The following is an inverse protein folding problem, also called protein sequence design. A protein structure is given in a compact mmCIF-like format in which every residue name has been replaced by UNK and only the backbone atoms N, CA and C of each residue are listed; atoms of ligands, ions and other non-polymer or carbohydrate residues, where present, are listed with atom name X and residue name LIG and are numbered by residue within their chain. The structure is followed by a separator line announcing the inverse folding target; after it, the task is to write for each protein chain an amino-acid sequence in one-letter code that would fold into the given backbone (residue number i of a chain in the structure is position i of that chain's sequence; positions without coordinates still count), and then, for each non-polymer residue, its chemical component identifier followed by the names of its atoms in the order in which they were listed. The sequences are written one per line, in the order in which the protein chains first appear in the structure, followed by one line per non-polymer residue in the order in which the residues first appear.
data_IF_155587310849
#
_entry.id   IF_155587310849
#
_cell.length_a   1.000
_cell.length_b   1.000
_cell.length_c   1.000
_cell.angle_alpha   90.00
_cell.angle_beta   90.00
_cell.angle_gamma   90.00
#
_symmetry.space_group_name_H-M   'P 1'
#
loop_
_entity.id
_entity.type
_entity.pdbx_description
1 polymer ?
#
# COMPACT_ATOMS: atom_id res chain seq x y z
N UNK A 1 12.55 -26.64 33.84
CA UNK A 1 13.37 -26.79 32.45
C UNK A 1 12.18 -27.76 32.00
N UNK A 2 11.08 -28.41 32.06
CA UNK A 2 10.21 -29.28 31.06
C UNK A 2 9.23 -28.11 30.40
N UNK A 3 9.08 -27.01 31.04
CA UNK A 3 7.77 -25.98 30.80
C UNK A 3 8.65 -25.16 29.64
N UNK A 4 9.81 -24.90 30.13
CA UNK A 4 10.46 -23.94 28.80
C UNK A 4 11.02 -25.02 27.52
N UNK A 5 11.16 -25.82 27.17
CA UNK A 5 11.55 -26.44 26.08
C UNK A 5 10.06 -26.74 25.36
N UNK A 6 9.13 -27.22 26.31
CA UNK A 6 7.66 -27.28 25.64
C UNK A 6 7.34 -26.17 25.20
N UNK A 7 7.45 -24.69 25.79
CA UNK A 7 7.10 -23.39 25.10
C UNK A 7 7.94 -23.55 23.67
N UNK A 8 9.59 -23.37 23.65
CA UNK A 8 9.93 -23.50 22.94
C UNK A 8 9.75 -24.20 21.80
N UNK A 9 9.23 -25.57 21.98
CA UNK A 9 8.74 -26.67 21.30
C UNK A 9 8.07 -26.26 20.14
N UNK A 10 6.89 -25.31 20.35
CA UNK A 10 5.53 -24.68 19.94
C UNK A 10 5.96 -23.54 19.05
N UNK A 11 6.64 -22.99 18.93
CA UNK A 11 7.48 -21.79 18.38
C UNK A 11 7.63 -21.98 17.11
N UNK A 12 7.59 -20.94 16.17
CA UNK A 12 7.85 -21.34 14.56
C UNK A 12 9.26 -21.81 14.07
N UNK A 13 10.04 -20.64 14.70
CA UNK A 13 11.76 -21.03 13.63
C UNK A 13 12.42 -20.73 14.99
N UNK A 14 13.80 -21.56 14.87
CA UNK A 14 14.82 -21.56 15.87
C UNK A 14 15.44 -20.55 16.07
N UNK A 15 15.22 -19.44 15.35
CA UNK A 15 15.45 -18.20 15.62
C UNK A 15 14.75 -17.37 16.50
N UNK A 16 13.61 -17.90 16.97
CA UNK A 16 12.76 -17.33 17.92
C UNK A 16 12.18 -17.90 19.30
N UNK A 17 13.17 -19.50 18.72
CA UNK A 17 13.00 -20.19 20.05
C UNK A 17 14.41 -20.63 21.17
N UNK A 18 14.70 -19.23 21.22
CA UNK A 18 15.73 -19.06 22.13
C UNK A 18 15.16 -18.25 23.28
N UNK A 19 15.71 -19.12 24.67
CA UNK A 19 15.34 -18.07 25.42
C UNK A 19 16.89 -17.89 26.44
N UNK A 20 16.36 -16.59 27.32
CA UNK A 20 17.28 -15.57 28.19
C UNK A 20 16.74 -15.31 29.31
N UNK A 21 18.28 -16.46 30.50
CA UNK A 21 17.32 -16.05 31.86
C UNK A 21 17.98 -14.90 32.31
N UNK A 22 17.36 -14.53 33.56
CA UNK A 22 18.19 -13.21 34.07
C UNK A 22 19.13 -12.87 34.44
N UNK A 23 20.09 -14.08 34.63
CA UNK A 23 21.05 -14.19 34.76
C UNK A 23 22.28 -14.51 33.83
N UNK A 24 21.67 -14.29 32.33
CA UNK A 24 22.18 -14.30 30.91
C UNK A 24 22.81 -15.87 30.65
N UNK A 25 21.82 -16.40 31.17
CA UNK A 25 22.49 -17.71 30.57
C UNK A 25 21.48 -18.30 29.51
N UNK A 26 21.75 -18.74 28.09
CA UNK A 26 21.10 -18.94 26.71
C UNK A 26 20.57 -20.08 26.69
N UNK A 27 19.04 -20.39 26.75
CA UNK A 27 18.66 -21.57 26.46
C UNK A 27 17.91 -22.04 24.81
N UNK A 28 18.98 -22.35 23.77
CA UNK A 28 18.90 -22.50 22.56
C UNK A 28 18.53 -24.61 22.64
N UNK A 29 17.61 -24.91 22.53
CA UNK A 29 17.47 -26.47 22.66
C UNK A 29 17.07 -26.92 21.12
N UNK A 30 17.12 -25.48 19.83
CA UNK A 30 16.87 -26.22 18.68
C UNK A 30 17.83 -25.23 17.73
N UNK A 31 19.14 -25.40 18.55
CA UNK A 31 20.51 -24.56 17.61
C UNK A 31 19.92 -23.17 16.81
N UNK A 32 19.13 -22.19 17.66
CA UNK A 32 18.32 -20.90 16.98
C UNK A 32 19.42 -20.03 16.67
N UNK A 33 20.81 -19.80 17.62
CA UNK A 33 22.08 -18.90 17.64
C UNK A 33 22.81 -19.67 16.41
N UNK A 34 22.79 -20.88 15.78
CA UNK A 34 23.64 -21.64 15.16
C UNK A 34 22.72 -20.78 13.59
N UNK A 35 21.47 -20.60 13.81
CA UNK A 35 20.50 -20.39 12.13
C UNK A 35 20.68 -18.99 12.48
N UNK A 36 20.60 -18.12 13.60
CA UNK A 36 20.98 -16.72 13.12
C UNK A 36 22.38 -16.32 12.58
N UNK A 37 23.30 -16.92 13.03
CA UNK A 37 25.01 -16.94 12.84
C UNK A 37 24.66 -17.57 10.99
N UNK A 38 24.13 -18.22 10.62
CA UNK A 38 24.20 -18.68 9.00
C UNK A 38 23.38 -18.21 8.34
N UNK A 39 22.47 -16.92 8.77
CA UNK A 39 21.62 -15.67 8.37
C UNK A 39 20.24 -17.25 7.92
N UNK A 40 20.12 -18.20 8.89
CA UNK A 40 18.47 -19.15 7.57
C UNK A 40 17.92 -19.06 9.03
N UNK A 41 16.42 -19.14 7.80
CA UNK A 41 14.85 -19.84 8.80
C UNK A 41 14.46 -21.03 8.76
N UNK A 42 14.66 -21.71 9.48
CA UNK A 42 14.47 -23.19 9.79
C UNK A 42 13.34 -23.21 10.57
N UNK A 43 12.48 -24.10 10.68
CA UNK A 43 11.20 -24.06 11.66
C UNK A 43 11.63 -25.17 12.71
N UNK A 44 10.99 -24.89 14.10
CA UNK A 44 11.21 -25.78 15.05
C UNK A 44 10.65 -27.00 14.74
N UNK A 45 11.52 -28.14 14.65
CA UNK A 45 10.92 -29.88 14.50
C UNK A 45 10.28 -29.86 13.07
N UNK A 46 9.40 -30.67 13.15
CA UNK A 46 9.22 -30.79 11.81
C UNK A 46 8.48 -29.49 10.96
N UNK A 47 8.80 -28.91 10.06
CA UNK A 47 8.01 -28.34 8.95
C UNK A 47 6.65 -28.12 9.03
N UNK A 48 6.06 -29.31 8.60
CA UNK A 48 5.02 -30.08 7.68
C UNK A 48 4.34 -29.78 8.94
N UNK A 49 4.52 -30.13 9.97
CA UNK A 49 3.56 -30.22 11.53
C UNK A 49 3.43 -28.53 12.11
N UNK A 50 4.82 -27.92 12.14
CA UNK A 50 4.59 -26.82 12.10
C UNK A 50 3.66 -25.81 11.21
N UNK A 51 3.23 -25.84 10.09
CA UNK A 51 2.72 -25.63 9.26
C UNK A 51 0.79 -26.24 9.19
N UNK A 52 0.80 -26.94 9.47
CA UNK A 52 -0.91 -27.56 9.66
C UNK A 52 -0.71 -27.39 11.04
N UNK A 53 -0.34 -26.80 12.10
CA UNK A 53 -0.51 -26.53 13.08
C UNK A 53 -1.08 -24.99 13.48
N UNK A 54 -0.50 -24.24 12.18
CA UNK A 54 -0.41 -22.76 11.83
C UNK A 54 -0.08 -22.23 10.74
N UNK A 55 -1.00 -22.53 9.55
CA UNK A 55 -0.52 -22.19 7.98
C UNK A 55 0.01 -20.77 8.26
N UNK A 56 -0.60 -20.14 8.87
CA UNK A 56 -0.07 -18.69 9.13
C UNK A 56 2.04 -18.01 9.30
N UNK A 57 2.69 -19.51 9.30
CA UNK A 57 3.66 -19.56 9.47
C UNK A 57 4.42 -19.31 8.28
N UNK A 58 4.02 -19.94 7.26
CA UNK A 58 3.94 -19.76 6.14
C UNK A 58 4.83 -18.10 5.50
N UNK A 59 3.79 -17.21 5.74
CA UNK A 59 3.58 -16.05 5.32
C UNK A 59 5.13 -15.51 6.11
N UNK A 60 4.64 -15.72 8.02
CA UNK A 60 6.01 -15.29 8.51
C UNK A 60 7.21 -15.99 8.47
N UNK A 61 7.68 -17.10 7.40
CA UNK A 61 8.76 -17.88 7.04
C UNK A 61 9.28 -16.48 6.02
N UNK A 62 8.52 -15.72 5.16
CA UNK A 62 8.49 -15.19 4.04
C UNK A 62 8.93 -13.62 4.39
N UNK A 63 8.34 -13.35 5.58
CA UNK A 63 8.27 -12.20 6.50
C UNK A 63 9.25 -11.84 6.68
N UNK A 64 9.89 -12.94 7.82
CA UNK A 64 11.36 -13.13 8.21
C UNK A 64 12.66 -12.75 7.08
N UNK A 65 12.49 -13.42 5.68
CA UNK A 65 13.74 -13.42 4.85
C UNK A 65 13.45 -12.00 4.26
N UNK A 66 12.47 -11.68 3.79
CA UNK A 66 12.18 -10.12 3.71
C UNK A 66 12.85 -9.29 4.99
N UNK A 67 12.52 -9.37 5.83
CA UNK A 67 12.82 -8.17 6.80
C UNK A 67 14.45 -8.40 7.20
N UNK A 68 15.07 -9.38 7.46
CA UNK A 68 16.31 -10.13 7.82
C UNK A 68 17.24 -10.01 6.85
N UNK A 69 16.67 -10.42 5.27
CA UNK A 69 17.58 -10.91 4.55
C UNK A 69 18.21 -12.80 4.74
N UNK A 70 17.42 -13.23 5.72
CA UNK A 70 18.47 -14.66 5.99
C UNK A 70 17.39 -15.58 4.80
N UNK A 71 18.02 -16.50 4.07
CA UNK A 71 17.79 -18.05 3.19
C UNK A 71 16.92 -18.64 3.77
N UNK A 72 15.59 -19.12 3.26
CA UNK A 72 14.77 -19.86 3.55
C UNK A 72 15.60 -21.24 4.04
N UNK A 73 15.31 -22.32 4.78
CA UNK A 73 16.00 -23.50 4.78
C UNK A 73 15.16 -24.20 3.72
N UNK A 74 16.40 -25.59 3.25
CA UNK A 74 15.52 -26.28 2.31
C UNK A 74 14.29 -26.96 2.46
N UNK A 75 14.45 -27.83 3.57
CA UNK A 75 13.15 -28.55 3.91
C UNK A 75 12.08 -27.87 4.72
N UNK A 76 12.30 -26.61 5.01
CA UNK A 76 10.94 -25.55 5.47
C UNK A 76 10.95 -25.01 4.77
N UNK A 77 11.25 -24.83 3.02
CA UNK A 77 10.68 -24.21 1.60
C UNK A 77 10.12 -25.59 1.19
N UNK A 78 10.46 -26.71 0.99
CA UNK A 78 9.49 -27.74 0.39
C UNK A 78 8.64 -27.97 1.31
N UNK A 79 8.14 -27.41 2.96
CA UNK A 79 7.12 -28.15 3.16
C UNK A 79 6.09 -26.88 3.01
N UNK A 80 6.53 -25.84 2.61
CA UNK A 80 5.60 -24.25 2.34
C UNK A 80 5.05 -24.76 0.86
N UNK A 81 5.96 -25.37 0.00
CA UNK A 81 5.35 -25.44 -1.42
C UNK A 81 4.10 -26.60 -1.05
N UNK A 82 4.19 -27.75 -0.12
CA UNK A 82 3.25 -29.08 0.00
C UNK A 82 1.96 -28.91 1.33
N UNK A 83 2.14 -27.20 1.97
CA UNK A 83 1.54 -27.22 2.94
C UNK A 83 0.66 -25.59 2.33
N UNK A 84 1.47 -25.38 1.49
CA UNK A 84 0.44 -23.93 0.47
C UNK A 84 -1.05 -24.27 0.43
N UNK A 85 -1.75 -24.97 0.38
CA UNK A 85 -3.21 -25.19 -0.19
C UNK A 85 -4.16 -25.19 1.82
N UNK A 86 -2.95 -25.07 2.77
CA UNK A 86 -3.68 -24.78 3.97
C UNK A 86 -4.11 -23.27 4.52
N UNK A 87 -3.23 -22.51 3.36
CA UNK A 87 -3.29 -20.98 3.29
C UNK A 87 -4.23 -20.21 2.69
N UNK A 88 -5.32 -21.52 2.19
CA UNK A 88 -6.43 -21.19 1.82
C UNK A 88 -7.80 -20.80 3.03
N UNK A 89 -7.63 -21.44 4.26
CA UNK A 89 -8.05 -21.43 5.68
C UNK A 89 -8.24 -19.79 6.20
N UNK A 90 -6.90 -19.71 5.81
CA UNK A 90 -6.29 -18.23 7.25
C UNK A 90 -7.54 -17.89 6.54
N UNK A 91 -7.70 -16.49 7.77
CA UNK A 91 -8.27 -14.98 8.17
C UNK A 91 -7.31 -14.24 7.21
N UNK A 92 -8.09 -13.70 6.12
CA UNK A 92 -7.76 -12.73 5.31
C UNK A 92 -6.96 -11.42 5.75
N UNK A 93 -7.92 -10.74 7.21
CA UNK A 93 -6.79 -10.09 8.14
C UNK A 93 -5.45 -10.52 8.39
N UNK A 94 -5.16 -11.83 8.56
CA UNK A 94 -3.72 -12.42 9.27
C UNK A 94 -2.93 -12.16 8.24
N UNK A 95 -3.83 -13.18 6.82
CA UNK A 95 -2.39 -13.24 5.71
C UNK A 95 -2.28 -11.34 5.31
N UNK A 96 -3.31 -10.18 4.98
CA UNK A 96 -2.98 -9.25 5.03
C UNK A 96 -1.94 -8.42 5.87
N UNK A 97 -1.94 -8.70 7.07
CA UNK A 97 -1.26 -8.04 7.87
C UNK A 97 0.37 -8.81 7.95
N UNK A 98 0.47 -9.90 7.42
CA UNK A 98 1.79 -10.26 6.94
C UNK A 98 2.25 -9.79 5.72
N UNK A 99 0.96 -9.38 4.55
CA UNK A 99 1.62 -9.43 3.29
C UNK A 99 2.18 -7.84 3.69
N UNK A 100 1.44 -7.19 4.70
CA UNK A 100 1.64 -5.96 4.40
C UNK A 100 3.12 -5.14 5.09
N UNK A 101 3.50 -6.17 5.81
CA UNK A 101 4.76 -6.53 6.74
C UNK A 101 5.95 -6.69 5.52
N UNK A 102 5.82 -7.55 4.60
CA UNK A 102 6.36 -8.04 4.06
C UNK A 102 6.98 -6.50 3.22
N UNK A 103 5.89 -6.15 2.26
CA UNK A 103 5.25 -4.82 1.44
C UNK A 103 6.33 -3.06 1.61
N UNK A 104 6.44 -3.57 3.25
CA UNK A 104 7.24 -2.37 4.56
C UNK A 104 8.51 -2.80 4.27
N UNK A 105 8.94 -3.93 4.12
CA UNK A 105 10.37 -4.23 3.92
C UNK A 105 11.25 -3.28 3.02
N UNK A 106 12.55 -3.48 2.87
CA UNK A 106 13.60 -3.55 1.65
C UNK A 106 13.70 -4.23 0.83
N UNK A 107 12.68 -5.57 0.92
CA UNK A 107 13.03 -6.68 0.39
C UNK A 107 11.17 -6.87 -0.44
N UNK A 108 10.52 -6.36 -0.76
CA UNK A 108 8.95 -6.50 -1.19
C UNK A 108 8.81 -7.24 -2.12
N UNK A 109 10.09 -8.11 -2.82
CA UNK A 109 9.96 -8.87 -4.03
C UNK A 109 10.19 -10.38 -3.13
N UNK A 110 10.01 -10.53 -2.02
CA UNK A 110 9.95 -11.92 -1.61
C UNK A 110 8.49 -12.19 -1.75
N UNK A 111 7.65 -11.34 -1.93
CA UNK A 111 6.16 -11.20 -2.64
C UNK A 111 6.00 -12.55 -3.70
N UNK A 112 7.16 -12.36 -4.64
CA UNK A 112 7.28 -13.41 -5.92
C UNK A 112 7.50 -15.08 -5.63
N UNK A 113 7.88 -14.68 -4.28
CA UNK A 113 8.10 -16.27 -3.54
C UNK A 113 7.15 -16.76 -2.95
N UNK A 114 5.83 -15.43 -2.19
CA UNK A 114 4.48 -16.52 -1.92
C UNK A 114 3.47 -16.51 -3.35
N UNK A 115 3.84 -16.21 -4.19
CA UNK A 115 2.84 -16.12 -5.50
C UNK A 115 3.40 -17.74 -5.95
N UNK A 116 4.74 -17.61 -6.10
CA UNK A 116 5.16 -18.64 -6.71
C UNK A 116 4.84 -20.49 -6.05
N UNK A 117 5.14 -20.15 -4.56
CA UNK A 117 4.82 -21.15 -3.84
C UNK A 117 3.59 -21.63 -3.53
N UNK A 118 2.19 -20.92 -4.23
CA UNK A 118 0.80 -21.34 -4.36
C UNK A 118 0.16 -20.53 -2.66
N UNK A 119 0.26 -19.67 -1.99
CA UNK A 119 0.42 -19.08 -0.59
C UNK A 119 -0.90 -18.28 -1.17
N UNK A 120 -0.85 -17.59 -2.18
CA UNK A 120 -1.61 -16.39 -3.01
C UNK A 120 -3.17 -17.54 -3.53
N UNK A 121 -3.15 -18.27 -3.61
CA UNK A 121 -3.99 -19.37 -4.62
C UNK A 121 -5.54 -18.80 -4.23
N UNK A 122 -5.95 -18.40 -3.09
CA UNK A 122 -7.27 -17.76 -2.81
C UNK A 122 -7.60 -16.38 -3.19
N UNK A 123 -6.97 -15.54 -3.45
CA UNK A 123 -6.54 -14.49 -3.67
C UNK A 123 -6.29 -13.82 -5.23
N UNK A 124 -5.64 -15.06 -5.88
CA UNK A 124 -4.96 -14.56 -7.20
C UNK A 124 -5.67 -15.53 -8.12
N UNK A 125 -6.36 -14.96 -9.22
CA UNK A 125 -7.32 -16.12 -10.55
C UNK A 125 -6.40 -16.59 -11.35
N UNK A 126 -5.81 -15.48 -11.89
CA UNK A 126 -4.43 -15.78 -13.35
C UNK A 126 -3.47 -16.41 -12.87
N UNK A 127 -2.74 -16.98 -13.84
CA UNK A 127 -1.50 -16.96 -13.87
C UNK A 127 -0.06 -16.30 -14.15
N UNK A 128 -0.92 -15.32 -14.22
CA UNK A 128 0.25 -13.67 -14.78
C UNK A 128 0.77 -14.37 -16.36
N UNK A 129 1.12 -13.24 -17.03
CA UNK A 129 1.82 -13.00 -17.91
C UNK A 129 3.35 -12.73 -18.14
N UNK A 130 3.78 -12.41 -17.10
CA UNK A 130 5.11 -11.77 -16.39
C UNK A 130 5.41 -11.83 -14.70
N UNK A 131 6.39 -11.94 -14.13
CA UNK A 131 6.55 -11.80 -12.89
C UNK A 131 6.69 -10.36 -12.38
N UNK A 132 5.71 -9.73 -11.69
CA UNK A 132 6.34 -8.31 -11.63
C UNK A 132 7.55 -8.51 -10.72
N UNK A 133 8.46 -7.45 -11.23
CA UNK A 133 9.70 -6.92 -10.04
C UNK A 133 9.24 -6.10 -9.56
N UNK A 134 8.98 -6.81 -8.25
CA UNK A 134 8.48 -6.41 -6.86
C UNK A 134 9.29 -5.09 -6.05
N UNK A 135 10.15 -5.67 -6.62
CA UNK A 135 12.11 -5.17 -6.00
C UNK A 135 11.76 -3.64 -6.01
N UNK A 136 11.32 -3.31 -6.90
CA UNK A 136 10.94 -1.33 -7.10
C UNK A 136 9.19 -1.01 -6.37
N UNK A 137 8.90 -1.57 -5.84
CA UNK A 137 8.30 -1.15 -4.46
C UNK A 137 9.30 -0.50 -3.59
N UNK A 138 10.39 -1.28 -3.18
CA UNK A 138 11.50 -0.98 -1.65
C UNK A 138 11.75 0.52 -1.92
N UNK A 139 11.76 1.48 -3.58
CA UNK A 139 12.31 2.58 -3.39
C UNK A 139 10.94 3.64 -3.32
N UNK A 140 9.61 2.87 -3.44
CA UNK A 140 8.65 4.11 -2.55
C UNK A 140 8.72 4.23 -1.27
N UNK A 141 7.87 5.35 -1.17
CA UNK A 141 8.38 5.54 0.48
C UNK A 141 7.30 4.33 1.54
N UNK A 142 7.93 4.43 2.98
CA UNK A 142 7.40 3.53 3.94
C UNK A 142 5.65 3.69 3.84
N UNK A 143 5.32 3.65 3.43
CA UNK A 143 3.47 4.09 3.52
C UNK A 143 3.09 2.77 3.19
N UNK A 144 2.05 2.23 3.69
CA UNK A 144 1.12 1.38 3.53
C UNK A 144 0.26 1.66 2.40
N UNK A 145 -0.73 2.68 2.23
CA UNK A 145 -1.56 3.00 1.33
C UNK A 145 -0.68 2.89 0.09
N UNK A 146 0.42 3.48 -0.15
CA UNK A 146 1.32 3.35 -1.39
C UNK A 146 2.02 2.56 -2.05
N UNK A 147 2.07 1.32 -0.82
CA UNK A 147 2.85 0.09 -0.74
C UNK A 147 2.09 -0.87 -1.19
N UNK A 148 0.66 -0.75 -0.87
CA UNK A 148 -0.63 -1.80 -1.23
C UNK A 148 -0.71 -1.36 -2.53
N UNK A 149 -1.39 -0.19 -2.78
CA UNK A 149 -1.59 0.42 -3.96
C UNK A 149 -0.98 0.03 -5.63
N UNK A 150 0.23 -0.12 -5.71
CA UNK A 150 1.45 -0.07 -6.29
C UNK A 150 1.21 -1.76 -6.00
N UNK A 151 1.22 -2.59 -5.27
CA UNK A 151 1.23 -3.86 -5.25
C UNK A 151 0.04 -4.72 -5.67
N UNK A 152 -1.12 -4.30 -5.78
CA UNK A 152 -2.30 -4.31 -6.07
C UNK A 152 -2.20 -4.09 -7.71
N UNK A 153 -1.92 -3.04 -7.95
CA UNK A 153 -2.07 -2.86 -9.52
C UNK A 153 -0.77 -3.51 -10.38
N UNK A 154 0.15 -3.64 -9.60
CA UNK A 154 1.09 -4.41 -10.32
C UNK A 154 0.88 -6.01 -10.79
N UNK A 155 -0.19 -6.65 -9.97
CA UNK A 155 -0.84 -7.84 -9.99
C UNK A 155 -1.89 -7.28 -11.08
N UNK A 156 -2.90 -6.90 -11.06
CA UNK A 156 -3.49 -6.57 -11.88
C UNK A 156 -2.75 -6.42 -13.37
N UNK A 157 -1.96 -5.63 -13.60
CA UNK A 157 -1.32 -5.17 -14.87
C UNK A 157 -0.95 -6.18 -15.24
N UNK A 158 0.18 -7.55 -14.69
CA UNK A 158 0.86 -8.40 -14.92
C UNK A 158 0.00 -9.75 -15.09
N UNK A 159 -2.03 -9.72 -15.37
CA UNK A 159 -2.54 -10.58 -15.04
C UNK A 159 -2.83 -11.37 -13.75
N UNK A 160 -2.22 -11.30 -12.71
CA UNK A 160 -2.60 -12.57 -11.78
C UNK A 160 -3.82 -11.81 -10.85
N UNK A 161 -4.93 -10.78 -11.03
CA UNK A 161 -5.80 -10.80 -10.68
C UNK A 161 -6.48 -9.59 -11.56
N UNK A 162 -8.28 -10.16 -11.48
CA UNK A 162 -8.99 -9.32 -12.88
C UNK A 162 -9.46 -7.88 -12.03
N UNK A 163 -9.25 -7.19 -11.08
CA UNK A 163 -9.57 -6.11 -10.62
C UNK A 163 -8.88 -6.13 -9.24
N UNK A 164 -7.82 -4.98 -9.01
CA UNK A 164 -6.76 -4.21 -7.74
C UNK A 164 -8.37 -4.25 -6.57
N UNK A 165 -8.71 -3.24 -7.27
CA UNK A 165 -10.21 -3.25 -5.82
C UNK A 165 -10.60 -4.47 -5.01
N UNK A 166 -10.96 -5.45 -6.07
CA UNK A 166 -11.96 -6.46 -5.66
C UNK A 166 -10.52 -7.64 -4.65
N UNK A 167 -9.35 -7.83 -5.03
CA UNK A 167 -8.31 -8.09 -4.52
C UNK A 167 -8.04 -7.55 -2.99
N UNK A 168 -7.92 -6.10 -2.79
CA UNK A 168 -7.72 -5.41 -2.03
C UNK A 168 -9.18 -5.93 -1.06
N UNK A 169 -10.66 -5.69 -1.16
CA UNK A 169 -11.60 -6.07 -0.72
C UNK A 169 -11.70 -7.75 -0.20
N UNK A 170 -11.14 -8.40 -0.85
CA UNK A 170 -11.03 -9.89 -0.16
C UNK A 170 -10.00 -9.76 0.88
N UNK A 171 -8.98 -8.93 0.79
CA UNK A 171 -7.93 -9.18 2.03
C UNK A 171 -8.59 -8.11 3.15
N UNK A 172 -9.57 -7.47 2.93
CA UNK A 172 -9.85 -6.70 3.54
C UNK A 172 -9.63 -5.39 4.14
N UNK A 173 -9.20 -4.37 3.55
CA UNK A 173 -8.15 -3.31 3.49
C UNK A 173 -9.06 -1.87 3.84
N UNK A 174 -8.80 -1.20 4.14
CA UNK A 174 -10.02 -0.28 4.63
C UNK A 174 -10.81 0.68 3.40
N UNK A 175 -11.09 1.09 4.00
CA UNK A 175 -12.35 1.60 2.44
C UNK A 175 -11.14 3.02 1.85
N UNK A 176 -10.37 3.98 3.28
CA UNK A 176 -9.42 4.62 1.88
C UNK A 176 -8.45 4.02 0.84
N UNK A 177 -7.74 2.81 1.51
CA UNK A 177 -6.85 2.43 0.90
C UNK A 177 -7.69 1.65 -0.74
N UNK A 178 -8.65 1.28 -0.62
CA UNK A 178 -9.54 0.67 -1.65
C UNK A 178 -10.19 1.47 -2.55
N UNK A 179 -10.57 2.83 -1.72
CA UNK A 179 -11.27 3.57 -3.22
C UNK A 179 -9.74 4.24 -3.89
N UNK A 180 -8.45 4.85 -2.75
CA UNK A 180 -7.28 5.02 -3.51
C UNK A 180 -6.62 4.21 -4.72
N UNK A 181 -6.81 3.06 -4.19
CA UNK A 181 -6.52 2.22 -5.21
C UNK A 181 -6.96 2.14 -7.20
N UNK A 182 -8.44 1.91 -6.42
CA UNK A 182 -9.96 2.55 -7.67
C UNK A 182 -9.60 3.75 -8.43
N UNK A 183 -9.22 4.55 -8.13
CA UNK A 183 -8.82 6.05 -8.37
C UNK A 183 -7.41 6.11 -9.32
N UNK A 184 -6.56 5.52 -8.19
CA UNK A 184 -4.99 5.42 -9.00
C UNK A 184 -4.82 4.52 -10.00
N UNK A 185 -6.10 3.96 -10.31
CA UNK A 185 -5.86 3.04 -11.39
C UNK A 185 -6.36 3.56 -12.60
N UNK A 186 -7.37 4.24 -12.61
CA UNK A 186 -8.08 5.41 -13.47
C UNK A 186 -7.16 6.00 -14.16
N UNK A 187 -6.42 7.35 -12.77
CA UNK A 187 -4.71 7.79 -12.87
C UNK A 187 -4.04 7.34 -14.14
N UNK A 188 -3.66 5.65 -14.08
CA UNK A 188 -2.61 5.38 -14.43
C UNK A 188 -2.81 4.85 -15.95
N UNK A 189 -4.17 5.04 -16.29
CA UNK A 189 -4.95 5.09 -17.76
C UNK A 189 -4.16 5.81 -18.45
N UNK A 190 -4.38 7.16 -18.01
CA UNK A 190 -4.30 8.15 -18.58
C UNK A 190 -2.81 8.97 -18.56
N UNK A 191 -2.00 9.21 -19.22
CA UNK A 191 -0.93 10.71 -19.25
C UNK A 191 -1.14 11.78 -18.31
N UNK A 192 0.13 11.44 -17.67
CA UNK A 192 0.12 12.67 -16.10
C UNK A 192 0.00 14.21 -16.85
N UNK A 193 -0.43 15.37 -16.34
CA UNK A 193 -0.96 16.37 -16.82
C UNK A 193 0.79 17.10 -17.17
N UNK A 194 0.61 18.00 -17.92
CA UNK A 194 1.69 18.56 -18.71
C UNK A 194 2.07 20.06 -17.88
N UNK A 195 0.80 20.36 -17.57
CA UNK A 195 0.71 21.69 -17.01
C UNK A 195 0.12 22.14 -15.58
N UNK A 196 0.10 23.15 -14.90
CA UNK A 196 0.08 23.10 -13.64
C UNK A 196 -1.66 23.71 -13.28
N UNK A 197 -2.23 23.69 -14.33
CA UNK A 197 -3.66 23.67 -14.42
C UNK A 197 -4.03 21.80 -14.23
N UNK A 198 -4.02 21.26 -15.18
CA UNK A 198 -3.99 20.19 -15.42
C UNK A 198 -3.68 19.29 -13.73
N UNK A 199 -2.64 19.47 -13.14
CA UNK A 199 -2.21 19.08 -11.77
C UNK A 199 -3.11 19.63 -10.84
N UNK A 200 -3.64 20.63 -11.15
CA UNK A 200 -4.55 21.38 -9.80
C UNK A 200 -5.87 20.81 -9.67
N UNK A 201 -6.28 20.48 -11.75
CA UNK A 201 -7.79 19.81 -11.28
C UNK A 201 -7.72 18.42 -11.04
N UNK A 202 -6.67 17.15 -11.27
CA UNK A 202 -6.25 16.49 -10.66
C UNK A 202 -6.44 16.34 -8.94
N UNK A 203 -5.61 17.04 -8.60
CA UNK A 203 -5.74 17.10 -7.28
C UNK A 203 -6.71 17.39 -6.48
N UNK A 204 -7.70 18.25 -6.84
CA UNK A 204 -8.65 18.64 -6.60
C UNK A 204 -10.13 17.64 -6.75
N UNK A 205 -9.84 16.80 -7.66
CA UNK A 205 -10.91 15.56 -8.03
C UNK A 205 -10.38 14.20 -7.10
N UNK A 206 -9.18 13.96 -6.92
CA UNK A 206 -8.47 12.40 -6.32
C UNK A 206 -7.91 13.03 -5.39
N UNK A 207 -7.84 14.45 -5.00
CA UNK A 207 -7.24 14.67 -3.49
C UNK A 207 -5.46 13.66 -3.52
N UNK A 208 -4.99 14.65 -2.36
CA UNK A 208 -3.27 14.43 -2.49
C UNK A 208 -2.90 13.30 -2.43
N UNK A 209 -3.34 12.54 -1.22
CA UNK A 209 -3.05 11.10 -1.07
C UNK A 209 -3.00 10.08 -2.38
N UNK A 210 -4.33 10.18 -3.27
CA UNK A 210 -4.61 9.61 -4.26
C UNK A 210 -3.44 9.88 -5.58
N UNK A 211 -3.30 11.08 -6.13
CA UNK A 211 -2.22 11.64 -6.80
C UNK A 211 -0.91 11.23 -6.89
N UNK A 212 -0.44 11.54 -5.75
CA UNK A 212 0.80 11.42 -4.85
C UNK A 212 0.49 9.79 -4.91
N UNK A 213 0.31 8.74 -4.93
CA UNK A 213 0.21 7.21 -5.19
C UNK A 213 0.57 7.08 -6.35
N UNK A 214 -0.73 7.47 -7.15
CA UNK A 214 -0.68 7.69 -8.47
C UNK A 214 0.63 7.80 -9.06
N UNK A 215 1.27 8.88 -9.04
CA UNK A 215 2.56 9.03 -9.44
C UNK A 215 3.72 8.34 -9.37
N UNK A 216 3.73 8.10 -7.90
CA UNK A 216 4.58 7.23 -7.87
C UNK A 216 4.30 5.58 -7.74
N UNK A 217 3.26 5.13 -8.18
CA UNK A 217 3.16 4.26 -8.75
C UNK A 217 3.39 3.98 -10.60
N UNK A 218 3.33 4.92 -11.08
CA UNK A 218 3.09 5.24 -12.38
C UNK A 218 5.11 5.61 -12.70
N UNK A 219 5.73 6.03 -11.59
CA UNK A 219 7.07 5.75 -11.71
C UNK A 219 7.72 4.39 -11.43
N UNK A 220 7.52 3.62 -10.76
CA UNK A 220 7.84 2.19 -10.80
C UNK A 220 7.60 1.23 -11.64
N UNK A 221 6.35 1.51 -12.53
CA UNK A 221 4.97 0.98 -13.37
C UNK A 221 5.93 0.75 -15.00
N UNK A 222 6.56 2.63 -14.87
CA UNK A 222 6.20 2.73 -16.53
C UNK A 222 8.04 3.46 -16.68
N UNK A 223 8.86 3.23 -15.30
CA UNK A 223 9.81 4.35 -15.10
C UNK A 223 10.10 5.67 -15.29
N UNK A 224 8.90 6.85 -15.47
CA UNK A 224 8.61 8.00 -15.95
C UNK A 224 8.40 8.75 -14.11
N UNK A 225 9.31 9.40 -14.15
CA UNK A 225 9.11 10.52 -12.53
C UNK A 225 8.39 11.60 -12.69
N UNK A 226 7.21 11.57 -12.15
CA UNK A 226 6.30 12.82 -12.25
C UNK A 226 6.51 13.58 -10.36
N UNK A 227 7.00 13.03 -9.76
CA UNK A 227 7.06 13.77 -8.13
C UNK A 227 7.54 15.22 -8.28
N UNK A 228 8.68 15.24 -9.10
CA UNK A 228 9.14 16.59 -8.84
C UNK A 228 7.88 17.93 -9.28
N UNK A 229 6.95 17.13 -10.42
CA UNK A 229 6.19 18.40 -10.75
C UNK A 229 4.90 18.39 -9.49
N UNK A 230 5.26 17.25 -9.46
CA UNK A 230 3.64 17.31 -8.43
C UNK A 230 4.39 18.00 -7.11
N UNK A 231 5.36 17.72 -6.70
CA UNK A 231 6.21 18.39 -5.27
C UNK A 231 5.99 20.08 -5.59
N UNK A 232 5.85 20.38 -6.99
CA UNK A 232 6.52 22.07 -7.22
C UNK A 232 5.08 22.12 -6.60
N UNK A 233 4.07 21.55 -7.48
CA UNK A 233 2.24 22.42 -7.41
C UNK A 233 1.80 22.48 -5.75
N UNK A 234 2.34 21.38 -4.79
CA UNK A 234 2.04 21.50 -3.73
C UNK A 234 2.75 22.24 -3.20
N UNK A 235 3.76 22.48 -3.18
CA UNK A 235 4.37 23.77 -2.71
C UNK A 235 4.41 25.45 -2.85
N UNK A 236 3.83 25.69 -4.72
CA UNK A 236 3.54 26.47 -4.33
C UNK A 236 2.61 27.56 -3.66
N UNK A 237 1.39 26.75 -2.95
CA UNK A 237 0.69 27.12 -2.10
C UNK A 237 -0.19 27.68 -2.95
N UNK A 238 -0.57 27.48 -4.26
CA UNK A 238 -2.40 27.62 -4.66
C UNK A 238 -2.83 27.07 -4.59
N UNK A 239 -4.11 27.79 -4.79
CA UNK A 239 -5.66 27.04 -4.71
C UNK A 239 -6.05 25.85 -5.48
N UNK A 240 -6.22 24.64 -5.15
CA UNK A 240 -6.65 23.37 -5.92
C UNK A 240 -7.32 22.79 -5.35
N UNK A 241 -8.45 23.62 -4.17
CA UNK A 241 -9.49 23.17 -3.32
C UNK A 241 -10.21 23.88 -2.73
N UNK A 242 -12.14 23.71 -2.67
CA UNK A 242 -12.69 24.82 -1.63
C UNK A 242 -12.07 25.03 -0.40
N UNK A 243 -11.36 24.34 0.19
CA UNK A 243 -10.71 24.66 1.81
C UNK A 243 -9.57 25.93 1.29
N UNK A 244 -8.64 26.19 0.44
CA UNK A 244 -8.21 27.23 0.33
C UNK A 244 -8.17 28.27 -0.83
N UNK A 245 -9.84 28.42 -0.93
CA UNK A 245 -10.63 29.36 -1.67
C UNK A 245 -10.58 30.59 -0.70
N UNK A 246 -10.33 32.02 -0.98
CA UNK A 246 -10.54 33.00 -0.41
C UNK A 246 -12.03 33.59 0.30
N UNK A 247 -13.10 32.89 -0.55
CA UNK A 247 -14.26 32.97 -0.08
C UNK A 247 -15.15 31.38 0.50
N UNK A 248 -15.54 31.70 1.14
CA UNK A 248 -16.07 30.60 1.84
C UNK A 248 -17.84 30.35 1.42
N UNK A 249 -18.84 29.27 1.94
CA UNK A 249 -20.13 29.35 1.72
C UNK A 249 -20.96 30.30 2.19
N UNK A 250 -20.71 30.84 3.37
CA UNK A 250 -21.04 31.98 3.89
C UNK A 250 -20.99 33.24 3.40
N UNK A 251 -20.04 33.84 2.94
CA UNK A 251 -19.62 34.66 1.88
C UNK A 251 -20.77 35.02 1.05
N UNK A 252 -21.10 33.63 0.37
CA UNK A 252 -21.92 33.61 -0.36
C UNK A 252 -23.29 33.50 -0.35
N UNK A 253 -23.71 32.95 0.60
CA UNK A 253 -24.62 33.47 1.44
C UNK A 253 -25.36 34.40 2.05
N UNK A 254 -24.36 35.30 2.23
CA UNK A 254 -24.18 36.62 2.59
C UNK A 254 -24.78 37.53 1.40
N UNK A 255 -24.13 36.97 0.25
CA UNK A 255 -24.86 37.27 -1.24
C UNK A 255 -25.91 37.23 -1.05
N UNK A 256 -27.03 36.42 -1.20
CA UNK A 256 -28.40 35.42 -1.21
C UNK A 256 -28.07 34.02 -1.83
N UNK A 257 -26.81 33.79 -2.34
CA UNK A 257 -26.88 32.66 -2.86
C UNK A 257 -27.27 31.48 -2.02
N UNK A 258 -28.27 30.26 -2.39
CA UNK A 258 -29.02 29.16 -1.52
C UNK A 258 -29.04 28.19 -2.50
N UNK A 259 -28.64 27.19 -1.79
CA UNK A 259 -28.96 25.65 -2.18
C UNK A 259 -28.09 24.95 -3.17
N UNK A 260 -28.35 24.73 -4.68
CA UNK A 260 -27.48 23.87 -5.66
C UNK A 260 -26.37 25.17 -5.96
N UNK A 261 -27.03 26.58 -5.89
CA UNK A 261 -26.52 27.75 -6.71
C UNK A 261 -25.17 28.08 -6.10
N UNK A 262 -25.11 27.96 -4.86
CA UNK A 262 -23.85 28.55 -3.77
C UNK A 262 -23.01 27.07 -4.14
N UNK A 263 -23.41 25.47 -4.48
CA UNK A 263 -22.20 24.96 -4.69
C UNK A 263 -21.88 25.11 -6.43
N UNK A 264 -22.96 25.45 -6.85
CA UNK A 264 -22.27 25.87 -9.07
C UNK A 264 -21.72 27.15 -8.48
N UNK A 265 -21.28 27.90 -7.76
CA UNK A 265 -20.62 29.04 -7.84
C UNK A 265 -18.98 28.87 -7.30
N UNK A 266 -19.24 28.12 -5.98
CA UNK A 266 -18.07 27.94 -5.04
C UNK A 266 -17.11 27.47 -6.33
N UNK A 267 -17.45 26.39 -6.87
CA UNK A 267 -16.58 25.50 -8.05
C UNK A 267 -16.59 26.25 -9.04
N UNK A 268 -17.37 27.07 -9.62
CA UNK A 268 -16.94 27.75 -10.58
C UNK A 268 -15.40 29.33 -10.31
N UNK A 269 -15.85 29.61 -8.95
CA UNK A 269 -14.81 30.26 -8.52
C UNK A 269 -13.22 29.62 -8.25
N UNK A 270 -13.44 28.08 -7.74
CA UNK A 270 -12.47 27.61 -7.40
C UNK A 270 -11.91 27.27 -9.18
N UNK A 271 -12.38 26.71 -10.29
CA UNK A 271 -12.02 26.41 -11.69
C UNK A 271 -11.07 28.11 -11.91
N UNK A 272 -11.60 28.81 -11.71
CA UNK A 272 -11.16 30.44 -12.19
C UNK A 272 -9.80 30.77 -11.39
N UNK A 273 -9.50 30.05 -10.34
CA UNK A 273 -8.73 30.69 -8.89
C UNK A 273 -7.92 29.58 -9.66
N UNK A 274 -8.35 28.78 -10.01
CA UNK A 274 -7.10 27.26 -10.53
C UNK A 274 -5.95 27.79 -11.75
N UNK A 275 -6.96 28.23 -12.50
CA UNK A 275 -6.53 29.17 -14.26
C UNK A 275 -5.74 30.37 -13.83
N UNK A 276 -6.50 31.19 -12.80
CA UNK A 276 -5.78 32.97 -12.66
C UNK A 276 -5.21 32.87 -10.76
N UNK A 277 -3.57 32.10 -10.51
CA UNK A 277 -4.24 31.75 -8.98
C UNK A 277 -3.82 33.29 -8.33
N UNK A 278 -3.46 34.00 -8.96
CA UNK A 278 -3.23 35.80 -7.91
C UNK A 278 -4.24 36.60 -7.93
N UNK A 279 -6.01 35.61 -8.43
CA UNK A 279 -7.07 36.21 -8.11
C UNK A 279 -7.88 35.73 -6.92
N UNK A 280 -7.43 34.60 -6.50
CA UNK A 280 -7.86 34.01 -5.17
C UNK A 280 -7.50 35.01 -3.72
N UNK A 281 -8.50 36.20 -3.80
CA UNK A 281 -8.59 37.36 -3.17
C UNK A 281 -10.06 37.37 -3.14
N UNK A 282 -10.24 37.75 -1.52
CA UNK A 282 -11.90 37.82 -1.34
C UNK A 282 -12.64 39.22 -2.09
N UNK A 283 -12.12 39.72 -2.15
CA UNK A 283 -12.74 41.12 -3.51
C UNK A 283 -12.85 40.39 -4.87
N UNK A 284 -11.63 39.93 -4.66
CA UNK A 284 -12.20 39.88 -6.45
C UNK A 284 -12.90 38.58 -6.68
N UNK A 285 -13.18 37.71 -5.75
CA UNK A 285 -13.78 36.82 -5.96
C UNK A 285 -15.61 37.03 -5.73
N UNK A 286 -15.92 37.28 -4.82
CA UNK A 286 -16.99 37.95 -4.25
C UNK A 286 -17.73 39.37 -5.63
N UNK A 287 -16.89 39.99 -6.07
CA UNK A 287 -16.90 40.70 -7.29
C UNK A 287 -17.71 40.05 -8.42
N UNK A 288 -16.94 38.70 -8.90
CA UNK A 288 -17.07 37.74 -9.60
C UNK A 288 -18.41 37.44 -9.29
N UNK A 289 -18.95 36.84 -8.17
CA UNK A 289 -19.83 36.32 -7.63
C UNK A 289 -21.18 36.98 -7.83
N UNK A 290 -21.03 38.35 -7.96
CA UNK A 290 -22.39 39.19 -8.49
C UNK A 290 -22.88 38.97 -9.76
N UNK A 291 -21.27 39.19 -10.75
CA UNK A 291 -21.67 39.62 -12.20
C UNK A 291 -22.14 38.54 -12.55
N UNK A 292 -22.03 37.07 -11.92
CA UNK A 292 -22.50 36.34 -12.92
C UNK A 292 -24.46 35.68 -12.43
N UNK A 293 -24.38 36.44 -11.54
CA UNK A 293 -26.20 36.52 -11.41
C UNK A 293 -27.03 37.38 -12.41
N UNK A 294 -26.45 38.18 -12.92
CA UNK A 294 -26.82 39.38 -14.24
C UNK A 294 -26.85 39.17 -15.39
N UNK A 295 -26.15 38.13 -15.25
CA UNK A 295 -26.23 37.60 -17.26
C UNK A 295 -27.08 35.83 -17.20
#
# INVERSE_FOLDING_TARGET
MSDLITDLSRRDFTMNAIALSADGMIADPFDGVSDIAKRTIRCVGEPKLRFTEDALRMFRALRFSARLGFTIEYDTMQAIEQCAPLAAELAPERVRDEIEKILLTTRPETMSAAISFGLMKKYISGAGWKTPNFADIADMPRKALTRWVAFAIMLRKYGYIPSARDFLMQLRLDGRTIRCCADAEVLLSQEPPRDDLGWKKMLNRYGVDTVTCAVQTYAVIYGIDREKELKNILKSGECFSLKHLAVTGDDLLALGLKGPELGEMLNFLLEYVMEYPDNNKREILLELAKYSEES
#
